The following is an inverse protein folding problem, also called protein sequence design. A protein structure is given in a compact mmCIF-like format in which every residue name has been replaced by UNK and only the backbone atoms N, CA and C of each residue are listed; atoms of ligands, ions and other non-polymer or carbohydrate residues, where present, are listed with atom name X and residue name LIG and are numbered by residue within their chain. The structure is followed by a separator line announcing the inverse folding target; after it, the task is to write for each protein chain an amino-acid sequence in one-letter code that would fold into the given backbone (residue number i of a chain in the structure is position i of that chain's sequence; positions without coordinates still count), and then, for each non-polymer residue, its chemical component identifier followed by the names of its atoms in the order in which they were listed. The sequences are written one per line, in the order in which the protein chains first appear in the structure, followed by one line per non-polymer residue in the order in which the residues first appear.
data_IF_410910440331
#
_entry.id   IF_410910440331
#
_cell.length_a   1.000
_cell.length_b   1.000
_cell.length_c   1.000
_cell.angle_alpha   90.00
_cell.angle_beta   90.00
_cell.angle_gamma   90.00
#
_symmetry.space_group_name_H-M   'P 1'
#
loop_
_entity.id
_entity.type
_entity.pdbx_description
1 polymer ?
#
# COMPACT_ATOMS: atom_id res chain seq x y z
N UNK A 1 -22.93 39.25 -6.72
CA UNK A 1 -22.81 38.25 -5.30
C UNK A 1 -22.00 38.72 -4.35
N UNK A 2 -22.09 38.55 -2.96
CA UNK A 2 -21.87 39.98 -2.06
C UNK A 2 -20.48 39.20 -1.73
N UNK A 3 -19.28 40.11 -1.02
CA UNK A 3 -18.22 39.33 -0.55
C UNK A 3 -18.13 38.46 0.57
N UNK A 4 -19.18 38.38 1.21
CA UNK A 4 -18.92 37.44 2.24
C UNK A 4 -19.22 36.12 1.78
N UNK A 5 -20.38 36.02 0.51
CA UNK A 5 -20.41 34.83 -0.26
C UNK A 5 -19.58 34.24 -1.23
N UNK A 6 -18.75 35.15 -1.41
CA UNK A 6 -17.24 34.83 -2.25
C UNK A 6 -16.35 34.43 -1.06
N UNK A 7 -15.88 35.13 -0.05
CA UNK A 7 -15.15 34.81 1.11
C UNK A 7 -15.62 32.88 1.49
N UNK A 8 -16.08 32.67 1.68
CA UNK A 8 -17.20 31.62 2.57
C UNK A 8 -16.72 30.32 1.14
N UNK A 9 -16.83 30.72 -0.25
CA UNK A 9 -17.21 29.70 -0.90
C UNK A 9 -15.24 29.27 -0.99
N UNK A 10 -14.71 31.09 -1.19
CA UNK A 10 -12.75 30.06 -1.43
C UNK A 10 -12.31 29.54 -0.12
N UNK A 11 -13.26 29.68 1.38
CA UNK A 11 -12.77 28.90 2.18
C UNK A 11 -13.05 27.41 1.97
N UNK A 12 -14.63 26.94 2.05
CA UNK A 12 -14.48 25.70 1.44
C UNK A 12 -14.05 24.85 0.17
N UNK A 13 -13.85 25.56 -0.64
CA UNK A 13 -12.93 25.01 -1.86
C UNK A 13 -11.62 25.07 -1.49
N UNK A 14 -11.39 25.80 -0.45
CA UNK A 14 -9.50 25.50 -0.10
C UNK A 14 -9.53 24.39 0.48
N UNK A 15 -10.89 24.32 1.77
CA UNK A 15 -10.50 22.97 2.78
C UNK A 15 -11.53 21.72 1.81
N UNK A 16 -11.87 21.70 0.24
CA UNK A 16 -12.28 20.57 -0.20
C UNK A 16 -10.98 19.99 -1.27
N UNK A 17 -10.04 20.92 -1.57
CA UNK A 17 -9.33 20.03 -1.88
C UNK A 17 -7.51 20.41 -1.40
N UNK A 18 -8.03 19.37 -0.68
CA UNK A 18 -6.14 18.81 -0.56
C UNK A 18 -6.32 17.57 -0.46
N UNK A 19 -6.62 16.63 -1.91
CA UNK A 19 -6.09 15.43 -2.05
C UNK A 19 -4.76 14.92 -1.67
N UNK A 20 -4.37 14.32 -0.88
CA UNK A 20 -3.36 13.74 -0.68
C UNK A 20 -2.58 13.22 -1.39
N UNK A 21 -1.91 13.53 -2.07
CA UNK A 21 -1.41 12.39 -2.88
C UNK A 21 -0.64 11.39 -2.69
N UNK A 22 -0.22 11.36 -1.47
CA UNK A 22 -0.09 9.95 -0.67
C UNK A 22 -1.07 9.12 -0.39
N UNK A 23 -2.13 9.82 0.40
CA UNK A 23 -3.50 8.36 0.59
C UNK A 23 -3.87 8.19 -1.29
N UNK A 24 -3.77 9.13 -1.98
CA UNK A 24 -4.40 8.53 -3.64
C UNK A 24 -3.32 7.95 -3.92
N UNK A 25 -2.37 7.69 -4.05
CA UNK A 25 -1.10 6.98 -4.27
C UNK A 25 -1.25 5.45 -3.99
N UNK A 26 -1.54 5.61 -2.63
CA UNK A 26 -1.74 4.20 -1.85
C UNK A 26 -2.94 3.72 -2.07
N UNK A 27 -3.68 4.07 -2.37
CA UNK A 27 -5.25 3.65 -2.87
C UNK A 27 -5.22 3.29 -4.07
N UNK A 28 -4.61 3.57 -5.21
CA UNK A 28 -4.61 3.41 -6.55
C UNK A 28 -3.01 1.81 -6.36
N UNK A 29 -2.57 2.13 -5.61
CA UNK A 29 -1.50 0.87 -5.37
C UNK A 29 -2.40 -0.75 -4.47
N UNK A 30 -3.39 -0.37 -4.10
CA UNK A 30 -4.15 -1.21 -3.35
C UNK A 30 -5.06 -1.91 -4.36
N UNK A 31 -5.34 -1.09 -5.42
CA UNK A 31 -6.71 -0.96 -6.27
C UNK A 31 -5.85 -1.83 -7.52
N UNK A 32 -4.16 -1.82 -7.88
CA UNK A 32 -3.43 -2.33 -8.38
C UNK A 32 -3.17 -3.27 -8.60
N UNK A 33 -3.10 -3.84 -6.91
CA UNK A 33 -2.43 -5.13 -6.23
C UNK A 33 -3.85 -6.18 -6.70
N UNK A 34 -5.18 -6.12 -6.70
CA UNK A 34 -6.07 -6.54 -6.62
C UNK A 34 -6.12 -6.76 -7.78
N UNK A 35 -6.21 -5.60 -8.96
CA UNK A 35 -5.94 -5.92 -10.41
C UNK A 35 -4.83 -7.23 -10.86
N UNK A 36 -3.68 -7.06 -10.15
CA UNK A 36 -2.69 -7.79 -10.24
C UNK A 36 -2.43 -9.15 -9.46
N UNK A 37 -3.40 -9.53 -8.76
CA UNK A 37 -3.67 -10.46 -8.13
C UNK A 37 -4.60 -11.72 -8.87
N UNK A 38 -6.15 -10.92 -9.58
CA UNK A 38 -6.66 -11.46 -10.48
C UNK A 38 -5.86 -11.88 -11.80
N UNK A 39 -5.36 -10.81 -12.67
CA UNK A 39 -4.63 -11.21 -13.47
C UNK A 39 -3.32 -12.50 -13.32
N UNK A 40 -2.68 -12.40 -12.28
CA UNK A 40 -2.02 -13.70 -12.24
C UNK A 40 -2.52 -14.92 -11.77
N UNK A 41 -3.38 -14.72 -11.34
CA UNK A 41 -4.26 -15.70 -11.09
C UNK A 41 -5.02 -16.44 -12.05
N UNK A 42 -6.42 -16.10 -12.71
CA UNK A 42 -6.90 -16.23 -13.69
C UNK A 42 -6.62 -15.78 -14.82
N UNK A 43 -5.28 -14.73 -15.31
CA UNK A 43 -5.31 -14.73 -16.80
C UNK A 43 -3.92 -15.40 -17.02
N UNK A 44 -3.55 -15.37 -18.06
CA UNK A 44 -2.36 -16.09 -18.86
C UNK A 44 -1.08 -15.31 -18.75
N UNK A 45 -0.78 -14.87 -17.33
CA UNK A 45 0.24 -14.09 -17.37
C UNK A 45 1.39 -15.50 -17.02
N UNK A 46 2.93 -15.41 -17.77
CA UNK A 46 3.63 -16.11 -18.07
C UNK A 46 4.58 -15.86 -16.92
N UNK A 47 5.55 -16.88 -16.46
CA UNK A 47 6.81 -16.53 -15.80
C UNK A 47 7.03 -15.01 -15.24
N UNK A 48 7.71 -14.37 -16.49
CA UNK A 48 8.51 -12.93 -16.66
C UNK A 48 6.98 -11.58 -16.53
N UNK A 49 5.96 -12.33 -16.37
CA UNK A 49 5.03 -10.89 -16.50
C UNK A 49 4.94 -10.97 -14.72
N UNK A 50 4.64 -12.06 -14.02
CA UNK A 50 4.56 -12.21 -12.42
C UNK A 50 5.80 -11.49 -11.97
N UNK A 51 7.31 -11.74 -12.78
CA UNK A 51 8.06 -10.96 -12.13
C UNK A 51 7.90 -9.25 -12.54
N UNK A 52 7.76 -8.78 -13.81
CA UNK A 52 7.92 -7.43 -14.17
C UNK A 52 6.17 -6.83 -12.64
N UNK A 53 5.38 -7.91 -12.44
CA UNK A 53 4.25 -7.21 -12.05
C UNK A 53 4.83 -6.85 -10.53
N UNK A 54 5.66 -7.99 -9.81
CA UNK A 54 5.70 -7.68 -8.60
C UNK A 54 7.10 -6.53 -8.29
N UNK A 55 7.79 -6.28 -9.76
CA UNK A 55 9.30 -4.94 -9.72
C UNK A 55 7.71 -4.06 -9.67
N UNK A 56 7.41 -3.79 -10.22
CA UNK A 56 6.31 -2.41 -10.55
C UNK A 56 5.84 -2.23 -9.21
N UNK A 57 4.99 -3.38 -8.18
CA UNK A 57 4.52 -3.16 -7.14
C UNK A 57 5.33 -2.59 -5.75
N UNK A 58 6.81 -3.30 -6.18
CA UNK A 58 7.88 -2.17 -5.53
C UNK A 58 8.32 -1.51 -5.97
N UNK A 59 8.45 -0.80 -6.57
CA UNK A 59 8.55 0.51 -7.36
C UNK A 59 7.48 1.51 -6.80
N UNK A 60 5.98 0.92 -6.90
CA UNK A 60 5.12 1.94 -5.95
C UNK A 60 5.60 2.03 -4.57
N UNK A 61 5.73 0.66 -4.03
CA UNK A 61 5.98 0.71 -2.44
C UNK A 61 6.95 1.80 -1.94
N UNK A 62 8.43 1.79 -2.87
CA UNK A 62 9.37 3.05 -2.58
C UNK A 62 8.67 3.96 -2.84
N UNK A 63 8.22 4.64 -3.76
CA UNK A 63 7.51 5.57 -4.18
C UNK A 63 6.55 6.22 -3.18
N UNK A 64 5.65 5.50 -2.49
CA UNK A 64 4.35 5.95 -1.54
C UNK A 64 5.51 5.60 0.01
N UNK A 65 6.28 5.16 0.06
CA UNK A 65 7.00 5.20 1.48
C UNK A 65 7.95 6.75 1.64
N UNK A 66 8.26 7.79 0.31
CA UNK A 66 9.18 8.85 -0.28
C UNK A 66 8.23 9.62 0.06
N UNK A 67 6.77 9.88 -0.58
CA UNK A 67 5.60 10.50 -0.90
C UNK A 67 4.81 10.63 0.20
N UNK A 68 4.13 9.50 0.54
CA UNK A 68 3.13 9.62 1.56
C UNK A 68 3.83 9.29 3.01
N UNK A 69 3.31 9.82 4.06
CA UNK A 69 3.53 9.71 5.49
C UNK A 69 4.32 11.02 6.14
N UNK A 70 3.08 12.14 6.65
CA UNK A 70 3.65 13.08 7.31
C UNK A 70 4.42 12.39 8.93
N UNK A 71 4.85 12.82 9.43
CA UNK A 71 5.48 12.16 10.70
C UNK A 71 4.79 11.81 11.77
N UNK A 72 3.56 12.40 11.34
CA UNK A 72 2.02 12.27 12.29
C UNK A 72 1.29 10.79 12.29
N UNK A 73 2.07 10.05 10.93
CA UNK A 73 1.32 9.12 10.07
C UNK A 73 1.91 7.77 10.56
N UNK A 74 3.56 8.00 10.41
CA UNK A 74 4.64 7.35 9.89
C UNK A 74 4.18 6.12 11.16
N UNK A 75 4.17 6.51 12.58
CA UNK A 75 4.14 5.36 13.62
C UNK A 75 2.71 4.43 13.52
N UNK A 76 1.42 4.92 12.91
CA UNK A 76 0.28 4.06 12.62
C UNK A 76 0.53 3.66 11.48
N UNK A 77 0.89 3.66 10.16
CA UNK A 77 1.61 2.62 9.14
C UNK A 77 2.55 1.59 9.77
N UNK A 78 3.54 2.43 10.35
CA UNK A 78 4.40 0.90 10.79
C UNK A 78 4.06 -0.05 11.70
N UNK A 79 3.24 0.43 12.31
CA UNK A 79 2.05 -0.71 13.42
C UNK A 79 1.34 -1.46 12.53
N UNK A 80 0.26 -1.13 10.93
CA UNK A 80 -0.42 -1.67 10.32
C UNK A 80 0.35 -2.46 9.18
N UNK A 81 1.64 -1.84 9.19
CA UNK A 81 2.67 -2.53 8.12
C UNK A 81 3.31 -3.89 8.97
N UNK A 82 4.00 -3.89 10.50
CA UNK A 82 4.00 -5.20 10.97
C UNK A 82 3.00 -5.81 11.27
N UNK A 83 1.79 -5.58 11.73
CA UNK A 83 0.86 -6.18 11.79
C UNK A 83 0.22 -7.42 10.71
N UNK A 84 0.41 -6.46 9.04
CA UNK A 84 0.64 -7.54 7.98
C UNK A 84 1.43 -8.11 7.70
N UNK A 85 2.35 -7.83 7.91
CA UNK A 85 3.71 -8.65 7.28
C UNK A 85 3.70 -10.20 8.61
N UNK A 86 3.95 -9.30 10.19
CA UNK A 86 4.25 -10.59 10.91
C UNK A 86 2.76 -11.19 11.62
N UNK A 87 1.80 -10.64 11.75
CA UNK A 87 0.73 -11.86 11.93
C UNK A 87 -0.11 -12.42 10.74
N UNK A 88 -0.16 -11.38 9.93
CA UNK A 88 -0.91 -12.49 8.54
C UNK A 88 -0.32 -13.12 7.66
N UNK A 89 0.89 -12.86 7.68
CA UNK A 89 1.98 -13.58 6.52
C UNK A 89 2.27 -15.03 6.95
N UNK A 90 2.23 -15.73 8.51
CA UNK A 90 2.41 -16.80 9.24
C UNK A 90 0.96 -17.46 9.17
N UNK A 91 0.04 -16.99 9.59
CA UNK A 91 -1.42 -17.47 9.23
C UNK A 91 -1.63 -17.82 7.51
N UNK A 92 -1.06 -16.92 6.83
CA UNK A 92 -1.79 -17.56 5.46
C UNK A 92 -0.70 -18.36 5.25
N UNK A 93 0.32 -18.66 5.79
CA UNK A 93 1.44 -20.12 5.24
C UNK A 93 0.40 -21.34 5.63
N UNK A 94 -0.14 -21.06 7.20
CA UNK A 94 -0.43 -22.14 7.52
C UNK A 94 -2.00 -22.59 6.91
N UNK A 95 -2.51 -21.41 6.26
CA UNK A 95 -3.87 -21.57 5.90
C UNK A 95 -3.86 -22.21 4.08
N UNK A 96 -2.45 -21.81 3.56
CA UNK A 96 -2.40 -22.47 2.08
C UNK A 96 -1.73 -24.18 2.59
N UNK A 97 -1.44 -24.27 3.46
CA UNK A 97 -0.85 -25.69 4.21
C UNK A 97 -1.73 -26.68 4.42
N UNK A 98 -2.54 -25.35 5.08
CA UNK A 98 -3.89 -26.86 6.03
C UNK A 98 -5.14 -27.14 4.60
N UNK A 99 -5.57 -26.05 3.92
CA UNK A 99 -6.64 -25.72 3.25
C UNK A 99 -6.65 -26.85 1.64
N UNK A 100 -4.87 -26.89 0.97
CA UNK A 100 -4.82 -27.64 0.07
C UNK A 100 -4.91 -26.67 -1.32
N UNK A 101 -3.91 -25.87 -1.87
CA UNK A 101 -4.12 -25.26 -2.56
C UNK A 101 -4.88 -25.30 -4.01
N UNK A 102 -5.42 -26.03 -4.29
CA UNK A 102 -6.10 -26.86 -5.44
C UNK A 102 -7.66 -26.17 -6.00
N UNK A 103 -8.17 -25.68 -4.70
CA UNK A 103 -9.39 -24.83 -4.45
C UNK A 103 -8.88 -23.06 -5.66
N UNK A 104 -9.54 -22.73 -6.88
CA UNK A 104 -9.31 -21.66 -6.88
C UNK A 104 -9.38 -20.62 -6.27
N UNK A 105 -10.45 -20.26 -5.01
CA UNK A 105 -10.36 -19.62 -3.79
C UNK A 105 -9.39 -18.90 -3.05
N UNK A 106 -7.97 -20.32 -2.86
CA UNK A 106 -7.20 -20.51 -1.70
C UNK A 106 -5.74 -19.57 -2.44
N UNK A 107 -6.15 -19.73 -4.16
CA UNK A 107 -4.69 -19.19 -5.09
C UNK A 107 -4.74 -17.74 -5.01
N UNK A 108 -6.36 -17.15 -5.42
CA UNK A 108 -6.06 -15.94 -5.64
C UNK A 108 -5.45 -15.53 -4.11
N UNK A 109 -6.07 -15.53 -2.93
CA UNK A 109 -5.85 -14.92 -1.74
C UNK A 109 -4.23 -15.18 -1.53
N UNK A 110 -3.36 -16.03 -1.89
CA UNK A 110 -2.06 -16.42 -1.56
C UNK A 110 -1.56 -15.00 -2.85
N UNK A 111 -1.70 -14.59 -3.91
CA UNK A 111 -1.39 -13.89 -4.87
C UNK A 111 -1.60 -12.56 -4.55
N UNK A 112 -2.98 -12.16 -3.49
CA UNK A 112 -3.52 -10.89 -3.14
C UNK A 112 -2.20 -10.41 -1.61
N UNK A 113 -2.05 -11.84 -1.12
CA UNK A 113 -1.03 -11.64 -0.09
C UNK A 113 0.18 -11.09 -0.76
N UNK A 114 1.11 -11.89 -1.49
CA UNK A 114 2.42 -11.55 -2.41
C UNK A 114 2.28 -10.30 -2.68
N UNK A 115 1.25 -9.95 -3.10
CA UNK A 115 1.14 -8.66 -4.13
C UNK A 115 1.26 -7.35 -2.56
N UNK A 116 0.80 -7.44 -2.40
CA UNK A 116 0.35 -6.74 -0.60
C UNK A 116 1.72 -6.95 -0.03
N UNK A 117 2.70 -7.75 0.21
CA UNK A 117 3.79 -7.80 0.43
C UNK A 117 4.85 -6.65 -0.51
N UNK A 118 4.91 -7.49 -1.18
CA UNK A 118 5.48 -6.07 -2.45
C UNK A 118 5.66 -5.12 -2.40
N UNK A 119 4.04 -4.85 -1.91
CA UNK A 119 3.69 -2.95 -2.21
C UNK A 119 4.02 -2.39 -0.56
N UNK A 120 3.95 -3.16 0.28
CA UNK A 120 3.66 -2.80 2.00
C UNK A 120 5.03 -2.98 2.31
N UNK A 121 6.05 -3.81 1.79
CA UNK A 121 7.48 -4.14 3.01
C UNK A 121 8.21 -2.54 2.28
N UNK A 122 8.58 -2.69 1.07
CA UNK A 122 9.51 -1.06 0.45
C UNK A 122 9.07 -0.11 0.88
N UNK A 123 7.74 0.20 0.88
CA UNK A 123 6.97 1.10 2.09
C UNK A 123 7.14 1.59 2.99
N UNK A 124 7.21 0.46 4.00
CA UNK A 124 7.35 0.42 5.17
C UNK A 124 9.25 0.59 5.80
N UNK A 125 9.34 0.40 4.57
CA UNK A 125 11.44 0.13 4.98
C UNK A 125 11.73 1.78 4.94
N UNK A 126 11.15 1.73 3.78
CA UNK A 126 11.57 3.45 3.74
C UNK A 126 11.27 4.56 4.50
N UNK A 127 9.78 4.45 4.99
CA UNK A 127 9.24 5.01 5.87
C UNK A 127 9.99 4.88 7.68
N UNK A 128 10.44 3.80 7.75
CA UNK A 128 11.00 3.10 9.10
C UNK A 128 12.58 3.89 9.37
N UNK A 129 13.07 4.19 7.77
CA UNK A 129 14.56 4.69 7.65
C UNK A 129 14.28 6.22 8.11
N UNK A 130 13.36 6.75 7.40
CA UNK A 130 13.19 8.12 7.69
C UNK A 130 12.92 8.71 8.78
N UNK A 131 11.66 7.52 9.73
CA UNK A 131 11.56 8.00 10.97
C UNK A 131 12.70 8.05 11.79
N UNK A 132 13.48 6.89 11.52
CA UNK A 132 15.15 6.92 12.13
C UNK A 132 16.17 8.28 11.86
N UNK A 133 15.77 9.03 11.18
CA UNK A 133 16.68 9.77 10.54
C UNK A 133 16.11 11.27 11.62
N UNK A 134 14.42 11.18 11.51
CA UNK A 134 14.39 12.41 12.46
C UNK A 134 14.39 12.30 13.88
N UNK A 135 14.22 10.85 14.15
CA UNK A 135 14.19 10.71 15.59
C UNK A 135 15.84 11.26 15.93
N UNK A 136 17.03 10.67 15.34
CA UNK A 136 18.08 11.31 15.30
C UNK A 136 18.29 12.34 15.26
N UNK A 137 17.24 13.88 14.69
CA UNK A 137 17.40 14.77 14.36
C UNK A 137 17.14 15.74 15.53
N UNK A 138 15.85 15.48 15.97
CA UNK A 138 15.21 16.20 16.84
C UNK A 138 15.97 15.65 18.19
N UNK A 139 16.87 15.03 18.73
CA UNK A 139 18.15 14.59 19.81
C UNK A 139 19.30 15.54 19.08
#
# INVERSE_FOLDING_TARGET
MNKVKKEILKKIDKNMKLINYGTLIFGIGLLIIIIASLVTTYGTVGEMGTKIITGILIMIGIVVGIINITSKESVAFLIAAVVVVMLIGPFMANVIQTFGVEQTGSKLIGELFKNIIGLIVPAALIVAVKTLFMTAKDE
#
